data_IF_489559580421
#
_entry.id   IF_489559580421
#
_cell.length_a   1.000
_cell.length_b   1.000
_cell.length_c   1.000
_cell.angle_alpha   90.00
_cell.angle_beta   90.00
_cell.angle_gamma   90.00
#
_symmetry.space_group_name_H-M   'P 1'
#
loop_
_entity.id
_entity.type
_entity.pdbx_description
1 polymer ?
#
# COMPACT_ATOMS: atom_id res chain seq x y z
N UNK A 1 -53.54 -54.15 17.81
CA UNK A 1 -53.76 -53.26 18.86
C UNK A 1 -52.51 -52.40 19.16
N UNK A 2 -51.66 -51.87 18.42
CA UNK A 2 -50.54 -51.19 18.77
C UNK A 2 -50.34 -49.46 18.11
N UNK A 3 -50.73 -48.78 18.80
CA UNK A 3 -50.66 -47.31 18.41
C UNK A 3 -49.06 -46.77 18.20
N UNK A 4 -48.55 -46.86 17.01
CA UNK A 4 -47.45 -46.03 16.41
C UNK A 4 -47.63 -44.74 16.80
N UNK A 5 -46.50 -44.09 17.60
CA UNK A 5 -46.64 -42.25 17.84
C UNK A 5 -45.28 -42.19 17.51
N UNK A 6 -45.63 -40.89 16.18
CA UNK A 6 -44.75 -40.64 15.34
C UNK A 6 -43.69 -39.20 16.28
N UNK A 7 -42.74 -39.32 16.40
CA UNK A 7 -42.14 -38.19 16.71
C UNK A 7 -41.75 -37.19 16.04
N UNK A 8 -42.36 -35.85 16.15
CA UNK A 8 -41.48 -34.90 15.23
C UNK A 8 -40.08 -34.61 14.90
N UNK A 9 -39.21 -34.59 14.63
CA UNK A 9 -37.97 -33.82 15.24
C UNK A 9 -37.60 -32.40 14.74
N UNK A 10 -37.40 -31.07 15.02
CA UNK A 10 -37.44 -29.96 14.53
C UNK A 10 -36.18 -29.89 14.17
N UNK A 11 -35.80 -29.84 13.49
CA UNK A 11 -34.36 -29.34 12.73
C UNK A 11 -33.97 -28.16 12.71
N UNK A 12 -33.25 -27.53 14.16
CA UNK A 12 -32.82 -26.47 13.69
C UNK A 12 -31.84 -25.92 12.61
N UNK A 13 -32.01 -25.07 11.73
CA UNK A 13 -31.16 -24.45 10.88
C UNK A 13 -30.27 -23.27 11.58
N UNK A 14 -29.59 -23.30 11.81
CA UNK A 14 -28.30 -22.30 12.25
C UNK A 14 -27.73 -21.55 11.30
N UNK A 15 -28.89 -21.10 10.16
CA UNK A 15 -27.63 -19.60 9.41
C UNK A 15 -27.47 -18.50 9.76
N UNK A 16 -26.07 -18.73 9.83
CA UNK A 16 -24.90 -17.95 10.20
C UNK A 16 -25.48 -16.91 8.83
N UNK A 17 -26.13 -15.91 9.09
CA UNK A 17 -26.52 -14.84 8.59
C UNK A 17 -25.07 -14.02 8.10
N UNK A 18 -24.04 -14.51 7.30
CA UNK A 18 -22.93 -12.73 7.11
C UNK A 18 -23.76 -11.67 6.91
N UNK A 19 -23.96 -10.97 7.18
CA UNK A 19 -24.64 -9.37 6.77
C UNK A 19 -23.50 -9.01 5.81
N UNK A 20 -24.06 -8.38 4.65
CA UNK A 20 -23.67 -7.58 3.47
C UNK A 20 -22.69 -6.37 3.73
N UNK A 21 -23.41 -6.24 5.09
CA UNK A 21 -22.72 -4.48 5.21
C UNK A 21 -21.41 -4.06 5.56
N UNK A 22 -20.69 -5.69 5.92
CA UNK A 22 -19.14 -5.76 6.39
C UNK A 22 -17.78 -5.66 5.21
N UNK A 23 -18.54 -5.83 4.10
CA UNK A 23 -17.61 -6.48 2.83
C UNK A 23 -17.57 -5.15 1.66
N UNK A 24 -17.37 -3.69 2.38
CA UNK A 24 -17.66 -2.26 1.18
C UNK A 24 -16.71 -1.42 2.18
N UNK A 25 -16.28 -1.41 3.86
CA UNK A 25 -15.64 -0.69 4.43
C UNK A 25 -14.37 -0.91 4.71
N UNK A 26 -13.40 0.31 4.61
CA UNK A 26 -11.88 -0.22 5.43
C UNK A 26 -12.19 -0.38 6.66
N UNK A 27 -11.49 -1.61 7.13
CA UNK A 27 -11.89 -2.20 8.42
C UNK A 27 -11.42 -0.94 9.68
N UNK A 28 -12.22 -0.91 10.28
CA UNK A 28 -12.13 0.31 11.54
C UNK A 28 -10.90 0.49 12.14
N UNK A 29 -10.16 -0.68 12.64
CA UNK A 29 -8.83 -1.35 13.01
C UNK A 29 -7.93 -0.07 12.07
N UNK A 30 -8.07 -0.31 10.78
CA UNK A 30 -7.52 1.06 9.81
C UNK A 30 -7.67 2.37 9.61
N UNK A 31 -8.51 2.61 10.12
CA UNK A 31 -9.43 4.03 9.83
C UNK A 31 -8.75 4.46 11.43
N UNK A 32 -9.12 4.39 12.03
CA UNK A 32 -8.26 3.97 13.41
C UNK A 32 -6.96 4.59 13.72
N UNK A 33 -6.42 4.38 13.09
CA UNK A 33 -4.75 4.03 13.07
C UNK A 33 -4.31 5.06 12.36
N UNK A 34 -5.29 5.55 10.72
CA UNK A 34 -4.92 6.69 10.09
C UNK A 34 -5.45 8.28 10.87
N UNK A 35 -6.60 7.87 11.79
CA UNK A 35 -7.50 9.18 12.46
C UNK A 35 -6.17 9.61 13.50
N UNK A 36 -4.84 9.09 14.32
CA UNK A 36 -4.20 9.64 14.40
C UNK A 36 -2.92 10.16 14.28
N UNK A 37 -3.40 10.52 12.72
CA UNK A 37 -2.31 11.56 12.29
C UNK A 37 -1.05 11.17 12.05
N UNK A 38 -0.53 9.68 12.09
CA UNK A 38 0.75 9.98 12.52
C UNK A 38 1.54 9.80 10.60
N UNK A 39 0.65 9.46 9.92
CA UNK A 39 1.16 8.89 8.16
C UNK A 39 1.94 9.96 7.60
N UNK A 40 1.95 11.47 7.89
CA UNK A 40 2.52 12.65 7.55
C UNK A 40 4.30 12.45 7.84
N UNK A 41 4.09 11.78 8.94
CA UNK A 41 5.27 12.55 10.01
C UNK A 41 5.97 10.77 9.66
N UNK A 42 5.45 9.60 9.21
CA UNK A 42 6.17 8.74 9.05
C UNK A 42 7.13 8.71 7.80
N UNK A 43 6.94 9.29 6.74
CA UNK A 43 7.43 8.92 5.91
C UNK A 43 8.45 10.58 5.54
N UNK A 44 8.24 11.43 5.86
CA UNK A 44 8.92 12.69 5.75
C UNK A 44 9.78 13.30 6.96
N UNK A 45 9.90 12.43 7.73
CA UNK A 45 10.27 12.07 9.32
C UNK A 45 11.84 11.05 9.06
N UNK A 46 12.23 10.47 10.20
CA UNK A 46 13.69 9.79 10.13
C UNK A 46 13.56 8.73 9.68
N UNK A 47 14.82 8.20 9.63
CA UNK A 47 15.13 6.55 9.66
C UNK A 47 14.65 5.97 8.12
N UNK A 48 13.75 4.60 8.17
CA UNK A 48 13.06 3.50 7.34
C UNK A 48 12.19 4.70 6.52
N UNK A 49 11.04 5.30 7.39
CA UNK A 49 10.35 5.97 5.97
C UNK A 49 10.88 7.09 5.47
N UNK A 50 11.55 7.99 5.53
CA UNK A 50 12.89 8.39 4.52
C UNK A 50 13.06 8.47 3.81
N UNK A 51 14.20 7.00 3.52
CA UNK A 51 14.65 6.26 2.71
C UNK A 51 13.32 5.71 1.95
N UNK A 52 12.53 5.30 2.15
CA UNK A 52 10.98 4.54 1.69
C UNK A 52 10.61 5.59 0.87
N UNK A 53 10.26 7.24 1.04
CA UNK A 53 10.05 8.16 0.89
C UNK A 53 10.95 8.45 -0.64
N UNK A 54 12.06 8.52 -0.24
CA UNK A 54 13.53 8.95 -1.25
C UNK A 54 13.41 8.48 -2.62
N UNK A 55 13.97 6.91 -2.06
CA UNK A 55 13.54 5.70 -2.92
C UNK A 55 11.73 5.67 -4.27
N UNK A 56 11.03 5.69 -3.61
CA UNK A 56 9.92 6.34 -4.17
C UNK A 56 9.58 6.89 -5.21
N UNK A 57 10.35 8.20 -4.53
CA UNK A 57 10.10 9.35 -5.99
C UNK A 57 11.04 9.43 -6.83
N UNK A 58 12.30 8.13 -6.64
CA UNK A 58 13.58 7.82 -7.68
C UNK A 58 12.53 7.26 -8.95
N UNK A 59 11.70 6.33 -8.06
CA UNK A 59 11.15 5.60 -8.61
C UNK A 59 10.23 5.94 -9.54
N UNK A 60 9.31 7.23 -8.80
CA UNK A 60 8.19 7.29 -9.65
C UNK A 60 8.86 7.83 -10.71
N UNK A 61 9.59 9.28 -10.38
CA UNK A 61 10.96 9.59 -11.31
C UNK A 61 11.49 9.04 -12.92
N UNK A 62 11.40 7.49 -12.68
CA UNK A 62 12.40 6.59 -13.45
C UNK A 62 10.57 6.31 -14.24
N UNK A 63 9.79 5.60 -14.30
CA UNK A 63 8.35 5.36 -14.57
C UNK A 63 7.43 5.91 -15.11
N UNK A 64 7.45 7.17 -14.10
CA UNK A 64 5.84 7.69 -14.56
C UNK A 64 6.39 8.14 -16.08
N UNK A 65 5.38 8.39 -16.87
CA UNK A 65 5.14 9.32 -18.29
C UNK A 65 5.67 11.01 -17.75
N UNK A 66 6.08 11.58 -19.58
CA UNK A 66 6.50 12.96 -18.91
C UNK A 66 5.62 13.95 -18.17
N UNK A 67 5.89 15.14 -17.51
CA UNK A 67 5.00 16.18 -17.11
C UNK A 67 3.87 16.07 -18.01
N UNK A 68 2.83 17.26 -17.31
CA UNK A 68 1.59 17.24 -18.20
C UNK A 68 0.96 16.12 -17.80
N UNK A 69 1.19 14.74 -17.48
CA UNK A 69 0.61 13.73 -17.97
C UNK A 69 -0.37 13.87 -16.93
N UNK A 70 -1.77 12.99 -16.61
CA UNK A 70 -2.78 13.10 -15.45
C UNK A 70 -2.08 11.66 -14.82
N UNK A 71 -2.44 11.98 -13.46
CA UNK A 71 -2.11 11.19 -12.62
C UNK A 71 -3.09 10.88 -11.37
N UNK A 72 -3.78 9.40 -11.55
CA UNK A 72 -4.62 9.16 -10.01
C UNK A 72 -4.18 8.60 -9.24
N UNK A 73 -3.82 8.84 -7.87
CA UNK A 73 -3.36 8.65 -6.88
C UNK A 73 -4.00 8.19 -5.66
N UNK A 74 -4.38 6.45 -5.33
CA UNK A 74 -5.29 5.96 -4.96
C UNK A 74 -4.80 5.62 -3.14
N UNK A 75 -5.69 5.92 -2.55
CA UNK A 75 -5.29 5.96 -0.95
C UNK A 75 -4.04 6.85 -0.98
N UNK A 76 -3.99 7.88 -1.63
CA UNK A 76 -2.93 8.88 -1.37
C UNK A 76 -2.80 9.47 0.14
N UNK A 77 -3.34 9.65 1.14
CA UNK A 77 -3.34 9.89 2.09
C UNK A 77 -3.26 11.29 2.39
N UNK A 78 -2.31 12.10 3.06
CA UNK A 78 -2.39 13.47 2.75
C UNK A 78 -1.59 14.02 2.12
N UNK A 79 -1.33 13.46 1.13
CA UNK A 79 -1.02 13.72 -0.50
C UNK A 79 0.93 14.44 -0.32
N UNK A 80 1.50 13.20 0.25
CA UNK A 80 3.06 12.88 0.83
C UNK A 80 3.71 13.01 -1.43
N UNK A 81 2.85 11.94 -1.98
CA UNK A 81 3.37 11.90 -3.55
C UNK A 81 3.02 13.23 -4.44
N UNK A 82 1.55 13.39 -3.94
CA UNK A 82 0.29 13.91 -4.94
C UNK A 82 1.28 15.49 -4.97
N UNK A 83 0.68 16.27 -3.84
CA UNK A 83 1.33 17.62 -3.87
C UNK A 83 2.85 17.95 -4.32
N UNK A 84 4.18 16.92 -4.51
CA UNK A 84 5.20 17.19 -5.06
C UNK A 84 5.01 16.77 -6.28
N UNK A 85 4.25 16.23 -6.49
CA UNK A 85 3.83 15.62 -8.34
C UNK A 85 3.18 16.64 -8.96
N UNK A 86 2.13 17.50 -8.40
CA UNK A 86 1.43 18.87 -9.19
C UNK A 86 2.76 19.52 -9.47
N UNK A 87 3.87 20.03 -8.28
CA UNK A 87 4.94 20.89 -8.54
C UNK A 87 5.38 20.35 -9.69
N UNK A 88 6.24 19.07 -9.71
CA UNK A 88 6.75 18.60 -10.96
C UNK A 88 5.54 18.84 -12.46
N UNK A 89 4.66 19.32 -12.32
CA UNK A 89 3.94 19.80 -13.44
C UNK A 89 2.49 18.36 -13.99
N UNK A 90 2.40 17.69 -13.15
CA UNK A 90 1.54 16.72 -13.40
C UNK A 90 -0.24 17.34 -12.94
N UNK A 91 -0.95 16.75 -14.00
CA UNK A 91 -2.32 16.82 -13.39
C UNK A 91 -3.02 15.91 -12.20
N UNK A 92 -2.70 16.21 -10.72
CA UNK A 92 -3.41 14.93 -10.07
C UNK A 92 -4.68 14.85 -9.27
N UNK A 93 -5.26 13.92 -9.52
CA UNK A 93 -6.56 13.59 -9.01
C UNK A 93 -6.12 12.50 -7.81
N UNK A 94 -6.78 12.81 -6.43
CA UNK A 94 -6.53 12.13 -5.23
C UNK A 94 -7.65 11.50 -4.75
N UNK A 95 -7.65 10.00 -4.53
CA UNK A 95 -9.00 9.35 -3.87
C UNK A 95 -8.10 8.76 -2.71
N UNK A 96 -9.00 8.94 -1.26
CA UNK A 96 -8.51 8.28 -0.12
C UNK A 96 -10.02 7.75 0.37
N UNK A 97 -9.91 6.87 1.07
CA UNK A 97 -10.97 6.21 2.17
C UNK A 97 -11.25 7.33 3.31
N UNK A 98 -9.88 7.72 4.04
CA UNK A 98 -10.22 8.13 5.23
C UNK A 98 -10.85 10.09 4.88
N UNK A 99 -12.15 10.25 5.43
CA UNK A 99 -11.91 12.02 5.40
C UNK A 99 -11.51 12.75 5.81
N UNK A 100 -10.49 12.35 7.31
CA UNK A 100 -9.71 13.23 7.27
C UNK A 100 -8.37 13.62 7.00
N UNK A 101 -8.07 12.54 5.78
CA UNK A 101 -6.88 12.96 4.62
C UNK A 101 -7.28 13.76 3.67
N UNK A 102 -8.69 13.86 2.83
CA UNK A 102 -9.13 14.31 2.04
C UNK A 102 -8.63 15.71 2.61
N UNK A 103 -9.53 16.03 3.99
CA UNK A 103 -9.59 17.25 4.16
C UNK A 103 -8.08 18.19 4.68
N UNK A 104 -7.15 17.14 5.17
CA UNK A 104 -5.83 17.98 5.12
C UNK A 104 -5.28 17.89 3.72
N UNK A 105 -5.42 17.15 2.78
CA UNK A 105 -4.50 17.10 1.63
C UNK A 105 -5.44 18.24 0.81
N UNK A 106 -6.64 18.97 0.70
CA UNK A 106 -7.43 19.74 0.38
C UNK A 106 -6.87 21.07 0.69
N UNK A 107 -6.57 20.85 2.18
CA UNK A 107 -6.26 22.33 2.50
C UNK A 107 -4.69 22.68 2.10
N UNK A 108 -3.51 21.66 2.41
CA UNK A 108 -2.62 21.43 1.90
C UNK A 108 -2.73 22.10 -0.11
N UNK A 109 -2.94 21.59 -0.39
CA UNK A 109 -3.55 21.83 -2.13
C UNK A 109 -3.75 23.54 -1.97
N UNK A 110 -4.96 24.19 -1.40
CA UNK A 110 -5.05 25.31 -1.28
C UNK A 110 -4.01 26.45 -0.83
N UNK A 111 -3.08 25.67 -0.34
CA UNK A 111 -1.80 26.70 0.46
C UNK A 111 -1.18 26.59 -0.64
N UNK A 112 -0.83 25.66 -1.99
CA UNK A 112 0.22 25.47 -2.86
C UNK A 112 -0.87 26.05 -4.00
N UNK A 113 -0.97 27.21 -4.13
CA UNK A 113 -1.55 27.89 -5.68
C UNK A 113 -1.02 27.96 -6.50
N UNK A 114 -0.05 27.91 -6.66
CA UNK A 114 0.92 27.87 -8.13
C UNK A 114 0.69 26.24 -8.74
N UNK A 115 0.31 24.84 -8.24
CA UNK A 115 0.64 23.76 -8.46
C UNK A 115 -0.80 22.84 -7.90
N UNK A 116 -1.84 23.96 -7.47
CA UNK A 116 -2.66 23.00 -6.87
C UNK A 116 -3.25 21.64 -7.44
N UNK A 117 -3.89 20.53 -6.91
CA UNK A 117 -4.33 19.36 -6.78
C UNK A 117 -5.83 19.57 -8.34
N UNK A 118 -5.67 18.62 -8.96
CA UNK A 118 -7.26 19.09 -9.76
C UNK A 118 -8.15 18.32 -9.31
N UNK A 119 -8.43 17.65 -8.68
CA UNK A 119 -9.48 16.91 -7.56
C UNK A 119 -9.06 15.97 -6.31
N UNK A 120 -9.66 16.23 -5.22
CA UNK A 120 -9.40 15.50 -3.93
C UNK A 120 -10.84 14.85 -3.31
N UNK A 121 -11.00 13.98 -3.38
CA UNK A 121 -12.86 13.06 -3.11
C UNK A 121 -12.16 11.83 -1.98
N UNK A 122 -13.42 11.48 -1.45
CA UNK A 122 -13.35 10.32 -0.12
C UNK A 122 -13.65 9.11 -1.48
N UNK A 123 -12.86 7.90 -1.69
CA UNK A 123 -13.44 7.41 -2.31
C UNK A 123 -12.60 5.37 -1.94
N UNK A 124 -13.03 4.36 -2.71
CA UNK A 124 -12.22 3.18 -2.47
C UNK A 124 -11.64 3.31 -3.42
N UNK A 125 -10.59 2.40 -3.73
CA UNK A 125 -9.83 1.70 -4.66
C UNK A 125 -10.37 0.76 -5.33
N UNK A 126 -11.65 0.17 -4.65
CA UNK A 126 -12.21 -1.08 -5.67
C UNK A 126 -13.10 -0.52 -6.38
N UNK A 127 -13.48 0.71 -6.52
CA UNK A 127 -14.64 1.08 -7.14
C UNK A 127 -14.65 2.68 -7.24
N UNK A 128 -13.66 2.86 -8.30
CA UNK A 128 -13.17 4.72 -8.48
C UNK A 128 -13.85 5.21 -9.35
N UNK A 129 -14.50 6.04 -9.25
CA UNK A 129 -15.41 7.20 -9.85
C UNK A 129 -14.98 7.86 -11.24
N UNK A 130 -13.51 7.58 -11.74
CA UNK A 130 -12.92 7.94 -12.73
C UNK A 130 -13.75 7.05 -13.63
N UNK A 131 -13.93 7.73 -15.10
CA UNK A 131 -14.47 7.22 -16.03
C UNK A 131 -13.02 6.32 -16.91
N UNK A 132 -13.64 5.39 -17.35
CA UNK A 132 -12.53 4.42 -18.25
C UNK A 132 -11.65 5.48 -19.38
N UNK A 133 -10.26 4.19 -19.33
CA UNK A 133 -9.09 5.46 -20.06
C UNK A 133 -9.41 6.71 -19.55
N UNK A 134 -9.34 7.63 -18.41
CA UNK A 134 -9.41 8.87 -18.20
C UNK A 134 -8.00 9.38 -18.28
N UNK A 135 -6.85 8.50 -17.25
CA UNK A 135 -5.88 8.88 -16.92
C UNK A 135 -4.41 8.07 -17.44
N UNK A 136 -3.19 8.98 -17.30
CA UNK A 136 -2.07 8.41 -17.86
C UNK A 136 -1.26 7.06 -17.32
N UNK A 137 -1.33 7.84 -15.52
CA UNK A 137 -0.74 6.92 -14.83
C UNK A 137 -1.56 6.86 -13.31
N UNK A 138 -1.62 5.14 -12.93
CA UNK A 138 -2.47 5.27 -11.24
C UNK A 138 -0.96 4.72 -10.29
N UNK A 139 -1.23 5.49 -9.22
CA UNK A 139 -0.58 5.17 -8.28
C UNK A 139 -1.11 4.35 -7.02
N UNK A 140 -1.29 3.22 -6.71
CA UNK A 140 -1.65 2.47 -5.52
C UNK A 140 -0.65 2.10 -4.39
N UNK A 141 0.10 3.44 -3.63
CA UNK A 141 1.02 3.37 -3.00
C UNK A 141 0.50 3.12 -1.52
N UNK A 142 -0.67 2.68 -1.15
CA UNK A 142 -1.35 2.10 0.21
C UNK A 142 -2.08 1.26 0.16
N UNK A 143 -2.85 1.03 -0.86
CA UNK A 143 -4.09 0.42 -1.03
C UNK A 143 -3.90 -1.49 -0.41
N UNK A 144 -2.95 -1.80 -1.26
CA UNK A 144 -3.06 -3.38 -1.74
C UNK A 144 -2.45 -3.68 -0.35
N UNK A 145 -1.53 -3.34 0.61
CA UNK A 145 -1.75 -4.11 1.55
C UNK A 145 -2.55 -3.67 2.94
N UNK A 146 -3.55 -3.02 2.92
CA UNK A 146 -4.63 -2.54 3.46
C UNK A 146 -6.11 -3.62 3.09
N UNK A 147 -6.12 -4.03 1.67
CA UNK A 147 -6.98 -5.09 1.23
C UNK A 147 -6.34 -6.29 1.80
N UNK A 148 -6.70 -7.02 2.73
CA UNK A 148 -6.47 -8.25 3.28
C UNK A 148 -7.00 -9.42 2.35
N UNK A 149 -8.57 -9.09 1.87
CA UNK A 149 -8.94 -10.42 0.73
C UNK A 149 -8.05 -10.26 -0.19
N UNK A 150 -7.52 -11.00 -1.02
CA UNK A 150 -7.57 -11.39 -2.65
C UNK A 150 -8.00 -10.96 -3.34
N UNK A 151 -9.20 -11.09 -3.53
CA UNK A 151 -10.87 -10.73 -4.29
C UNK A 151 -10.36 -8.95 -4.30
N UNK A 152 -10.59 -8.30 -2.94
CA UNK A 152 -10.59 -7.23 -3.10
C UNK A 152 -9.54 -6.32 -3.72
N UNK A 153 -7.72 -6.75 -3.88
CA UNK A 153 -6.95 -6.45 -4.36
C UNK A 153 -6.93 -6.60 -5.45
N UNK A 154 -7.23 -7.82 -6.04
CA UNK A 154 -7.44 -8.04 -7.44
C UNK A 154 -8.64 -7.22 -7.86
N UNK A 155 -9.30 -6.28 -7.64
CA UNK A 155 -10.60 -5.68 -7.37
C UNK A 155 -10.06 -4.13 -7.73
N UNK A 156 -9.19 -3.88 -6.37
CA UNK A 156 -8.55 -2.48 -6.80
C UNK A 156 -7.51 -2.15 -8.18
N UNK A 157 -6.45 -3.17 -8.74
CA UNK A 157 -6.01 -3.39 -9.36
C UNK A 157 -7.08 -3.57 -10.65
N UNK A 158 -7.95 -4.08 -10.85
CA UNK A 158 -9.28 -4.24 -11.91
C UNK A 158 -9.76 -2.72 -12.13
N UNK A 159 -9.62 -1.79 -11.16
CA UNK A 159 -10.35 -0.35 -11.18
C UNK A 159 -9.13 0.60 -11.46
N UNK A 160 -8.04 -0.09 -11.57
CA UNK A 160 -6.83 0.64 -11.66
C UNK A 160 -6.57 0.34 -13.48
N UNK A 161 -6.93 -0.88 -13.71
CA UNK A 161 -6.74 -1.07 -15.22
C UNK A 161 -7.46 -0.36 -16.09
N UNK A 162 -8.90 -0.44 -15.74
CA UNK A 162 -10.38 0.46 -15.87
C UNK A 162 -9.84 1.79 -16.56
N UNK A 163 -9.62 2.31 -15.19
CA UNK A 163 -9.14 3.87 -15.29
C UNK A 163 -8.24 4.69 -16.19
N UNK A 164 -6.85 3.66 -16.01
CA UNK A 164 -5.56 3.70 -16.87
C UNK A 164 -5.64 3.76 -18.66
N UNK A 165 -5.09 4.74 -19.31
CA UNK A 165 -5.45 4.35 -20.84
C UNK A 165 -4.48 3.02 -21.20
N UNK A 166 -4.65 2.95 -22.40
CA UNK A 166 -4.08 2.03 -22.88
C UNK A 166 -2.58 2.56 -23.32
N UNK A 167 -0.97 1.55 -23.22
CA UNK A 167 -0.05 2.27 -22.76
C UNK A 167 0.19 3.30 -21.12
N UNK A 168 -0.91 3.17 -20.44
CA UNK A 168 -0.51 4.11 -19.63
C UNK A 168 0.33 2.98 -18.42
N UNK A 169 0.45 3.47 -16.97
CA UNK A 169 0.91 2.83 -16.30
C UNK A 169 0.66 2.70 -15.26
N UNK A 170 0.26 1.57 -14.29
CA UNK A 170 0.56 1.47 -12.74
C UNK A 170 1.67 1.54 -11.95
N UNK A 171 1.79 2.02 -11.01
CA UNK A 171 2.81 1.92 -9.75
C UNK A 171 2.17 1.53 -8.60
N UNK A 172 2.22 0.18 -7.81
CA UNK A 172 1.48 -0.37 -7.00
C UNK A 172 2.98 -0.41 -6.14
N UNK A 173 2.34 -0.05 -4.37
CA UNK A 173 3.21 -1.02 -3.65
C UNK A 173 2.95 -1.64 -2.76
N UNK A 174 3.54 -3.18 -1.89
CA UNK A 174 3.13 -3.56 -0.59
C UNK A 174 4.13 -3.56 0.37
N UNK A 175 3.49 -4.23 1.37
CA UNK A 175 4.82 -4.82 2.17
C UNK A 175 5.50 -6.05 2.01
N UNK A 176 6.65 -5.74 2.54
CA UNK A 176 7.49 -7.61 2.27
C UNK A 176 6.88 -8.74 3.27
N UNK A 177 6.69 -10.11 2.57
CA UNK A 177 5.99 -11.28 3.52
C UNK A 177 7.08 -10.99 4.41
N UNK A 178 8.30 -10.47 4.80
CA UNK A 178 9.47 -10.81 5.64
C UNK A 178 9.91 -9.02 6.69
N UNK A 179 9.06 -8.45 6.35
CA UNK A 179 8.86 -6.90 6.86
C UNK A 179 9.19 -7.32 8.25
N UNK A 180 8.52 -7.44 8.89
CA UNK A 180 8.08 -7.49 10.19
C UNK A 180 8.98 -8.59 10.92
N UNK A 181 9.79 -9.67 10.55
CA UNK A 181 10.33 -10.39 10.32
C UNK A 181 12.35 -9.83 11.10
N UNK A 182 12.17 -9.01 10.13
CA UNK A 182 13.39 -7.87 9.94
C UNK A 182 13.24 -6.50 10.52
N UNK A 183 12.10 -6.28 11.17
CA UNK A 183 11.76 -5.18 11.76
C UNK A 183 11.88 -5.99 13.20
N UNK A 184 11.20 -6.64 13.78
CA UNK A 184 11.56 -7.36 15.21
C UNK A 184 12.50 -7.36 15.54
N UNK A 185 13.78 -8.22 14.61
CA UNK A 185 14.85 -8.56 14.65
C UNK A 185 15.61 -7.12 14.98
N UNK A 186 15.60 -6.13 14.50
CA UNK A 186 16.38 -4.98 14.39
C UNK A 186 15.99 -4.11 15.63
N UNK A 187 14.74 -3.93 16.10
CA UNK A 187 14.11 -3.27 17.66
C UNK A 187 14.02 -4.55 18.22
N UNK A 188 14.41 -5.73 18.22
CA UNK A 188 14.04 -6.46 19.58
C UNK A 188 13.04 -6.76 19.84
N UNK A 189 11.76 -6.82 18.88
CA UNK A 189 10.27 -6.81 19.09
C UNK A 189 10.18 -8.50 19.08
N UNK A 190 10.83 -9.47 18.33
CA UNK A 190 10.88 -10.58 18.56
C UNK A 190 11.00 -11.35 19.89
N UNK A 191 11.43 -10.65 21.25
CA UNK A 191 11.80 -10.93 22.68
C UNK A 191 10.13 -11.15 22.89
N UNK A 192 9.25 -10.35 22.69
CA UNK A 192 7.80 -10.34 23.19
C UNK A 192 6.82 -11.74 22.38
N UNK A 193 6.61 -12.30 23.16
CA UNK A 193 5.56 -13.74 22.16
C UNK A 193 4.35 -13.53 21.42
N UNK A 194 4.22 -12.32 21.53
CA UNK A 194 2.67 -11.82 21.01
C UNK A 194 3.43 -11.22 19.50
N UNK A 195 4.40 -10.19 19.87
CA UNK A 195 4.50 -9.93 18.20
C UNK A 195 5.23 -11.13 17.45
N UNK A 196 5.87 -11.87 18.36
CA UNK A 196 6.72 -13.70 18.00
C UNK A 196 5.18 -14.46 16.96
N UNK A 197 4.44 -14.31 17.36
CA UNK A 197 2.93 -14.79 17.04
C UNK A 197 2.38 -14.39 16.08
N UNK A 198 2.47 -12.52 15.52
CA UNK A 198 2.25 -12.13 14.70
C UNK A 198 3.70 -12.20 13.58
N UNK A 199 4.20 -12.54 13.71
CA UNK A 199 5.70 -12.54 12.44
C UNK A 199 5.67 -13.84 12.07
N UNK A 200 5.32 -15.08 12.90
CA UNK A 200 4.81 -16.61 12.56
C UNK A 200 3.48 -16.56 11.22
N UNK A 201 2.88 -15.84 11.72
CA UNK A 201 1.21 -15.40 10.63
C UNK A 201 1.41 -14.74 9.40
N UNK A 202 2.62 -13.51 9.41
CA UNK A 202 2.94 -12.69 8.48
C UNK A 202 3.50 -14.21 7.53
N UNK A 203 4.32 -14.61 8.10
CA UNK A 203 5.43 -15.70 7.42
C UNK A 203 5.11 -16.48 6.67
N UNK A 204 3.80 -17.61 7.66
CA UNK A 204 3.02 -18.26 7.02
C UNK A 204 2.03 -17.96 5.84
N UNK A 205 1.08 -16.89 5.91
CA UNK A 205 -0.29 -16.64 5.53
C UNK A 205 0.27 -15.12 4.74
N UNK A 206 0.68 -14.25 5.29
CA UNK A 206 1.02 -12.76 4.77
C UNK A 206 -0.34 -12.19 5.44
N UNK A 207 -0.63 -12.51 6.31
CA UNK A 207 -2.23 -11.82 7.10
C UNK A 207 -1.69 -11.41 8.30
N UNK A 208 -0.84 -9.81 8.49
CA UNK A 208 -0.92 -9.06 9.67
C UNK A 208 -2.16 -9.00 9.95
N UNK A 209 -1.73 -9.22 11.58
CA UNK A 209 -2.74 -9.04 12.58
C UNK A 209 -2.22 -8.49 13.78
N UNK A 210 -2.42 -7.36 14.32
CA UNK A 210 -2.26 -7.00 15.54
C UNK A 210 -3.39 -6.61 16.77
N UNK A 211 -3.37 -7.68 17.38
CA UNK A 211 -4.58 -7.45 18.54
C UNK A 211 -4.14 -6.74 19.83
N UNK A 212 -3.14 -6.26 19.59
CA UNK A 212 -2.32 -5.84 21.44
C UNK A 212 -3.21 -4.31 21.01
N UNK A 213 -3.03 -3.88 19.82
CA UNK A 213 -3.09 -2.10 19.57
C UNK A 213 -2.00 -1.67 19.95
N UNK A 214 -0.89 -2.00 20.06
CA UNK A 214 0.55 -1.45 19.95
C UNK A 214 0.66 -0.88 18.52
N UNK A 215 0.87 0.97 18.51
CA UNK A 215 1.00 1.42 17.15
C UNK A 215 2.21 1.00 16.76
N UNK A 216 3.15 0.93 17.16
CA UNK A 216 4.84 0.05 16.23
C UNK A 216 4.77 -0.68 15.78
N UNK A 217 3.37 -1.89 16.09
CA UNK A 217 3.92 -2.94 15.68
C UNK A 217 2.42 -3.29 14.21
N UNK A 218 2.45 -1.71 13.85
CA UNK A 218 1.52 -1.47 12.99
C UNK A 218 0.24 -2.11 12.87
N UNK A 219 -1.05 -1.98 11.51
CA UNK A 219 -2.65 -2.47 11.84
C UNK A 219 -2.45 -3.47 11.15
N UNK A 220 -3.99 -3.99 10.77
CA UNK A 220 -4.28 -4.93 10.02
C UNK A 220 -3.84 -4.85 8.52
N UNK A 221 -3.29 -5.85 8.34
CA UNK A 221 -2.80 -5.25 6.26
C UNK A 221 -2.36 -6.93 6.06
N UNK A 222 -2.02 -7.29 4.76
CA UNK A 222 -1.65 -8.15 3.81
C UNK A 222 -0.20 -7.86 3.48
N UNK A 223 0.83 -8.82 3.93
CA UNK A 223 2.44 -9.23 3.42
C UNK A 223 2.32 -9.47 2.58
N UNK A 224 2.61 -9.61 1.42
CA UNK A 224 2.80 -9.73 0.11
C UNK A 224 4.23 -11.05 -0.02
N UNK A 225 4.37 -11.85 -0.87
CA UNK A 225 6.12 -12.43 -1.40
C UNK A 225 5.97 -11.57 -2.78
N UNK A 226 7.02 -11.31 -3.23
CA UNK A 226 7.48 -10.75 -4.64
C UNK A 226 6.35 -10.92 -6.04
N UNK A 227 6.57 -12.58 -5.36
CA UNK A 227 5.86 -13.25 -6.80
C UNK A 227 4.25 -13.46 -6.98
N UNK A 228 3.49 -13.21 -5.46
CA UNK A 228 2.33 -13.08 -5.12
C UNK A 228 1.35 -11.57 -5.75
N UNK A 229 2.71 -10.71 -5.74
CA UNK A 229 1.69 -9.10 -6.20
C UNK A 229 1.97 -9.22 -7.37
N UNK A 230 3.50 -9.96 -8.13
CA UNK A 230 3.48 -9.78 -9.46
C UNK A 230 2.05 -10.60 -9.93
N UNK A 231 1.78 -11.91 -9.81
CA UNK A 231 0.51 -12.52 -10.24
C UNK A 231 -0.71 -11.98 -9.74
N UNK A 232 -0.86 -11.14 -9.01
CA UNK A 232 -2.09 -10.47 -9.09
C UNK A 232 -2.43 -8.77 -9.75
N UNK A 233 -0.86 -8.18 -10.14
CA UNK A 233 -0.90 -7.30 -11.42
C UNK A 233 -0.98 -7.71 -12.49
N UNK A 234 -0.49 -9.37 -13.04
CA UNK A 234 -1.20 -9.51 -14.16
C UNK A 234 -2.12 -10.13 -14.54
N UNK A 235 -3.00 -10.80 -13.69
CA UNK A 235 -3.82 -11.60 -13.35
C UNK A 235 -5.06 -10.43 -13.69
N UNK A 236 -4.77 -9.12 -13.02
CA UNK A 236 -6.00 -7.98 -13.51
C UNK A 236 -5.76 -7.17 -14.98
N UNK A 237 -4.98 -7.85 -15.57
CA UNK A 237 -4.47 -7.83 -17.12
C UNK A 237 -3.25 -6.67 -17.39
N UNK A 238 -2.33 -6.21 -16.42
CA UNK A 238 -1.51 -5.71 -16.31
C UNK A 238 -0.05 -6.48 -17.10
N UNK A 239 0.62 -6.09 -17.79
CA UNK A 239 2.11 -6.25 -18.08
C UNK A 239 3.06 -5.50 -17.40
N UNK A 240 3.71 -6.55 -16.76
CA UNK A 240 4.67 -6.33 -15.68
C UNK A 240 5.49 -5.78 -16.55
N UNK A 241 6.68 -4.28 -16.12
CA UNK A 241 7.59 -3.82 -16.75
C UNK A 241 8.74 -4.33 -15.77
N UNK A 242 8.14 -3.88 -14.40
CA UNK A 242 9.53 -3.89 -12.84
C UNK A 242 8.83 -4.85 -11.72
N UNK A 243 9.57 -5.17 -11.15
CA UNK A 243 9.09 -5.11 -9.88
C UNK A 243 10.23 -5.37 -9.01
N UNK A 244 10.43 -4.71 -7.53
CA UNK A 244 11.83 -4.12 -6.79
C UNK A 244 12.03 -4.40 -5.78
N UNK A 245 12.42 -4.01 -4.88
CA UNK A 245 12.72 -3.71 -3.26
C UNK A 245 12.80 -2.54 -3.34
N UNK A 246 11.95 -1.77 -2.66
CA UNK A 246 12.05 -0.13 -2.20
C UNK A 246 13.73 0.71 -1.67
N UNK A 247 13.66 0.12 -0.76
CA UNK A 247 14.59 0.45 0.08
C UNK A 247 16.28 -0.98 0.19
N UNK A 248 15.08 -2.12 -0.78
CA UNK A 248 16.29 -3.51 -0.69
C UNK A 248 16.78 -3.46 1.24
N UNK A 249 17.92 -3.82 1.27
CA UNK A 249 18.49 -4.64 2.34
C UNK A 249 18.72 -3.61 3.37
N UNK A 250 19.10 -2.20 2.38
CA UNK A 250 19.32 -1.06 3.24
C UNK A 250 18.91 -0.09 4.33
N UNK A 251 17.40 -0.23 4.67
CA UNK A 251 16.56 0.04 5.89
C UNK A 251 17.27 -0.96 7.28
N UNK A 252 17.78 -1.64 6.89
CA UNK A 252 18.67 -2.53 8.15
C UNK A 252 19.98 -1.94 8.76
N UNK A 253 20.21 -1.01 7.88
CA UNK A 253 21.64 -0.35 7.88
C UNK A 253 21.72 0.56 9.26
N UNK A 254 23.27 0.85 9.68
CA UNK A 254 22.85 0.94 11.28
C UNK A 254 23.38 2.50 10.85
N UNK A 255 22.61 3.44 11.65
CA UNK A 255 23.46 4.68 11.51
C UNK A 255 22.58 4.81 9.90
N UNK A 256 21.17 4.83 10.12
CA UNK A 256 20.34 5.20 8.53
C UNK A 256 20.13 6.89 8.61
N UNK A 257 20.09 7.26 9.32
CA UNK A 257 19.88 8.88 9.50
C UNK A 257 21.27 9.58 9.29
N UNK A 258 22.27 9.36 9.58
CA UNK A 258 23.51 9.94 9.21
C UNK A 258 23.97 9.89 7.63
N UNK A 259 23.22 8.50 6.79
CA UNK A 259 23.78 8.27 5.47
C UNK A 259 22.66 9.05 4.92
N UNK A 260 21.60 9.28 5.61
CA UNK A 260 20.31 10.14 4.73
C UNK A 260 20.58 11.66 5.14
N UNK A 261 20.99 12.23 6.04
CA UNK A 261 21.63 13.54 6.55
C UNK A 261 22.59 14.23 5.14
N UNK A 262 23.57 13.30 5.14
CA UNK A 262 25.22 13.68 4.46
C UNK A 262 24.55 13.31 2.71
N UNK A 263 24.76 14.59 1.94
CA UNK A 263 24.63 14.45 0.68
C UNK A 263 25.36 13.65 0.31
N UNK A 264 26.45 13.29 0.13
CA UNK A 264 27.49 12.21 -0.41
C UNK A 264 27.03 10.87 0.12
N UNK A 265 26.96 10.38 1.67
CA UNK A 265 26.45 8.92 1.65
C UNK A 265 25.32 9.19 1.08
N UNK A 266 24.18 9.97 1.26
CA UNK A 266 22.79 9.60 0.64
C UNK A 266 22.60 9.20 -0.62
N UNK A 267 23.29 10.14 -1.78
CA UNK A 267 23.87 9.91 -2.98
C UNK A 267 24.13 8.58 -3.23
N UNK A 268 25.51 7.98 -2.11
CA UNK A 268 25.74 6.43 -2.68
C UNK A 268 25.05 5.27 -1.99
N UNK A 269 24.05 5.70 -1.04
CA UNK A 269 23.07 4.67 -0.61
C UNK A 269 22.08 4.07 -1.72
N UNK A 270 21.69 5.39 -2.05
CA UNK A 270 20.39 5.17 -3.26
C UNK A 270 20.95 4.72 -4.56
N UNK A 271 22.41 5.03 -4.72
CA UNK A 271 23.09 4.68 -5.73
C UNK A 271 23.52 2.99 -5.54
N UNK A 272 23.36 2.34 -4.22
CA UNK A 272 23.92 0.83 -4.01
C UNK A 272 22.70 0.36 -3.88
N UNK A 273 21.56 0.57 -3.58
CA UNK A 273 19.85 0.05 -3.57
C UNK A 273 19.58 0.14 -5.26
N UNK A 274 20.06 1.25 -5.31
CA UNK A 274 19.53 0.67 -7.35
C UNK A 274 19.83 -0.03 -8.00
N UNK A 275 21.52 -0.45 -7.26
CA UNK A 275 21.88 -1.91 -8.37
C UNK A 275 21.45 -3.25 -7.84
N UNK A 276 20.53 -3.11 -6.75
CA UNK A 276 20.22 -4.87 -6.21
C UNK A 276 18.93 -4.49 -6.46
N UNK A 277 18.58 -3.59 -6.22
CA UNK A 277 16.74 -3.35 -6.70
C UNK A 277 15.98 -4.47 -7.37
N UNK A 278 16.15 -4.81 -8.26
CA UNK A 278 15.54 -5.76 -9.35
C UNK A 278 16.09 -7.47 -8.68
N UNK A 279 17.33 -7.64 -7.76
CA UNK A 279 17.86 -8.89 -7.93
C UNK A 279 16.52 -10.05 -7.27
N UNK A 280 16.56 -11.02 -7.58
CA UNK A 280 15.26 -12.07 -7.01
C UNK A 280 15.93 -12.21 -5.65
N UNK A 281 17.15 -12.27 -5.33
CA UNK A 281 17.44 -12.99 -3.85
C UNK A 281 16.82 -12.15 -3.06
N UNK A 282 17.08 -10.83 -3.07
CA UNK A 282 17.06 -9.15 -2.30
C UNK A 282 15.94 -9.14 -2.43
N UNK A 283 15.08 -9.15 -3.25
CA UNK A 283 13.57 -8.10 -3.64
C UNK A 283 12.55 -8.30 -2.13
N UNK A 284 13.02 -9.92 -1.59
CA UNK A 284 12.10 -10.38 -0.33
C UNK A 284 12.82 -9.14 0.99
N UNK A 285 14.09 -8.86 0.80
CA UNK A 285 14.54 -8.11 1.73
C UNK A 285 14.32 -6.55 1.90
N UNK A 286 13.56 -6.57 1.13
CA UNK A 286 13.46 -4.76 1.64
C UNK A 286 12.00 -4.70 2.68
N UNK A 287 11.62 -4.11 2.63
CA UNK A 287 10.67 -3.35 4.07
C UNK A 287 9.41 -3.29 2.81
N UNK A 288 9.25 -2.82 1.81
CA UNK A 288 8.01 -2.48 1.06
C UNK A 288 8.72 -3.08 -1.18
N UNK A 289 7.92 -3.78 -1.68
CA UNK A 289 8.18 -3.88 -2.66
C UNK A 289 7.29 -2.99 -3.50
N UNK A 290 8.06 -2.54 -5.09
CA UNK A 290 7.02 -1.93 -5.95
C UNK A 290 7.35 -2.57 -7.15
N UNK A 291 5.74 -2.75 -7.64
CA UNK A 291 5.48 -3.29 -9.22
C UNK A 291 5.29 -2.29 -9.99
N UNK A 292 5.90 -2.46 -11.28
CA UNK A 292 5.89 -1.13 -12.41
C UNK A 292 4.79 -2.05 -13.43
N UNK A 293 3.40 -1.53 -13.75
CA UNK A 293 3.07 -2.43 -15.09
C UNK A 293 2.50 -1.30 -16.11
N UNK A 294 2.26 -1.81 -17.40
CA UNK A 294 1.43 -1.15 -18.25
C UNK A 294 0.25 -1.95 -18.81
N UNK A 295 -0.62 -0.85 -19.12
CA UNK A 295 -1.99 -1.76 -19.39
C UNK A 295 -1.58 -1.71 -20.81
N UNK A 296 -2.02 -2.86 -21.76
CA UNK A 296 -1.00 -3.12 -23.23
C UNK A 296 -2.30 -2.26 -24.17
#
# INVERSE_FOLDING_TARGET
MHSYTQRQGSGRFFGGGCTIGERHGVHAEISAHYEEGIEKERLLGEGAGRLEYLRTRELLARYLPPAAATILDVGGGTGAYALPLAKEGYSIYLVDPVPLHVEQVTAASVAQPEAPLVGVEVGDARSLSQEDESVDAVLLLGPLYHLTLRDDRIQALSEAWRVVRPGGVVVAAAISRFASTIDGLLRGFLLDPEFEAIVERDVREGQHRNPTGQPEWFTTAYFHLPEELRGEVKEAGFAVEALVGVEGPAWAAPDLDAWLEDPRRRAKLLATIGRVEAEPSLIGASAHLLVVARRP
#
